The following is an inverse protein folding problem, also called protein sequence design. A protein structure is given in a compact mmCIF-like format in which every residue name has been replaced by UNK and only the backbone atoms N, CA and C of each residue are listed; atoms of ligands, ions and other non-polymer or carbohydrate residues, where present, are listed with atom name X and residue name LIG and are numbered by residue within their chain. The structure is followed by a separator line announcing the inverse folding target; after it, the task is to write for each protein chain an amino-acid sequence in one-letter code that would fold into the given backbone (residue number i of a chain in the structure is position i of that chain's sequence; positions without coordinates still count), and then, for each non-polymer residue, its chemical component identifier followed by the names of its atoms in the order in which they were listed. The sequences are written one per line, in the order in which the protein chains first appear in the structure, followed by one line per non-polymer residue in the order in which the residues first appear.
data_IF_210190352168
#
_entry.id   IF_210190352168
#
_cell.length_a   1.000
_cell.length_b   1.000
_cell.length_c   1.000
_cell.angle_alpha   90.00
_cell.angle_beta   90.00
_cell.angle_gamma   90.00
#
_symmetry.space_group_name_H-M   'P 1'
#
loop_
_entity.id
_entity.type
_entity.pdbx_description
1 polymer ?
2 polymer ?
3 non-polymer ?
4 non-polymer ?
5 non-polymer ?
6 water ?
#
# COMPACT_ATOMS: atom_id res chain seq x y z
N UNK A 1 14.54 19.28 3.60
CA UNK A 1 15.31 18.11 4.10
C UNK A 1 16.70 18.06 3.50
N UNK A 2 17.41 16.95 3.73
CA UNK A 2 18.77 16.71 3.19
C UNK A 2 18.71 16.69 1.66
N UNK A 3 17.51 16.59 1.05
CA UNK A 3 17.43 16.51 -0.44
C UNK A 3 17.07 17.85 -1.03
N UNK A 4 16.98 18.88 -0.20
CA UNK A 4 16.52 20.22 -0.62
C UNK A 4 17.44 20.84 -1.69
N UNK A 5 18.72 20.54 -1.66
CA UNK A 5 19.68 21.12 -2.64
C UNK A 5 19.80 20.30 -3.94
N UNK A 6 19.18 19.11 -4.05
CA UNK A 6 19.29 18.29 -5.27
C UNK A 6 18.14 18.59 -6.23
N UNK A 7 18.45 18.67 -7.51
CA UNK A 7 17.41 18.83 -8.57
C UNK A 7 16.35 17.72 -8.45
N UNK A 8 15.10 18.07 -8.71
CA UNK A 8 14.02 17.06 -8.84
C UNK A 8 14.43 15.96 -9.82
N UNK A 9 14.91 16.30 -11.02
CA UNK A 9 15.16 15.27 -12.04
C UNK A 9 16.28 14.34 -11.54
N UNK A 10 17.26 14.89 -10.84
CA UNK A 10 18.40 14.10 -10.24
C UNK A 10 17.89 13.16 -9.15
N UNK A 11 16.97 13.60 -8.29
CA UNK A 11 16.37 12.74 -7.25
C UNK A 11 15.64 11.56 -7.93
N UNK A 12 14.90 11.81 -8.99
CA UNK A 12 14.14 10.75 -9.70
C UNK A 12 15.13 9.78 -10.34
N UNK A 13 16.15 10.32 -11.01
CA UNK A 13 17.18 9.45 -11.63
C UNK A 13 17.81 8.57 -10.54
N UNK A 14 18.19 9.15 -9.42
CA UNK A 14 18.83 8.36 -8.32
C UNK A 14 17.84 7.40 -7.65
N UNK A 15 16.54 7.71 -7.56
CA UNK A 15 15.53 6.73 -7.07
C UNK A 15 15.59 5.48 -7.97
N UNK A 16 15.71 5.70 -9.30
CA UNK A 16 15.72 4.58 -10.27
C UNK A 16 17.00 3.77 -10.10
N UNK A 17 18.13 4.44 -9.88
CA UNK A 17 19.42 3.74 -9.64
C UNK A 17 19.32 2.93 -8.34
N UNK A 18 18.79 3.54 -7.29
CA UNK A 18 18.66 2.91 -5.96
C UNK A 18 17.81 1.66 -6.10
N UNK A 19 16.70 1.72 -6.83
CA UNK A 19 15.87 0.52 -7.10
C UNK A 19 16.75 -0.58 -7.74
N UNK A 20 17.55 -0.25 -8.74
CA UNK A 20 18.40 -1.27 -9.43
C UNK A 20 19.41 -1.88 -8.44
N UNK A 21 19.90 -1.10 -7.48
CA UNK A 21 20.88 -1.50 -6.47
C UNK A 21 20.21 -2.15 -5.26
N UNK A 22 18.88 -2.25 -5.25
CA UNK A 22 18.10 -2.78 -4.09
C UNK A 22 18.43 -1.96 -2.82
N UNK A 23 18.59 -0.67 -2.97
CA UNK A 23 18.84 0.31 -1.90
C UNK A 23 17.54 1.05 -1.60
N UNK A 24 16.58 0.37 -0.94
CA UNK A 24 15.21 0.91 -0.89
C UNK A 24 15.12 2.08 0.09
N UNK A 25 15.91 2.07 1.18
CA UNK A 25 15.90 3.24 2.10
C UNK A 25 16.39 4.46 1.31
N UNK A 26 17.45 4.34 0.53
CA UNK A 26 17.89 5.47 -0.33
C UNK A 26 16.77 5.82 -1.35
N UNK A 27 16.15 4.83 -1.96
CA UNK A 27 15.12 5.07 -3.00
C UNK A 27 13.99 5.92 -2.37
N UNK A 28 13.57 5.59 -1.14
CA UNK A 28 12.49 6.28 -0.42
C UNK A 28 12.91 7.71 -0.06
N UNK A 29 14.13 7.89 0.40
CA UNK A 29 14.63 9.25 0.74
C UNK A 29 14.65 10.13 -0.53
N UNK A 30 15.09 9.59 -1.66
CA UNK A 30 15.16 10.36 -2.93
C UNK A 30 13.73 10.71 -3.36
N UNK A 31 12.79 9.77 -3.23
CA UNK A 31 11.40 10.03 -3.65
C UNK A 31 10.70 11.00 -2.67
N UNK A 32 10.98 10.92 -1.37
CA UNK A 32 10.48 11.93 -0.42
C UNK A 32 10.97 13.30 -0.86
N UNK A 33 12.27 13.39 -1.17
CA UNK A 33 12.84 14.68 -1.62
C UNK A 33 12.17 15.17 -2.90
N UNK A 34 11.85 14.27 -3.85
CA UNK A 34 11.15 14.66 -5.10
C UNK A 34 9.76 15.20 -4.74
N UNK A 35 9.04 14.52 -3.85
CA UNK A 35 7.66 14.96 -3.48
C UNK A 35 7.75 16.37 -2.87
N UNK A 36 8.74 16.60 -2.03
CA UNK A 36 8.87 17.88 -1.28
C UNK A 36 9.26 19.04 -2.21
N UNK A 37 9.62 18.77 -3.47
CA UNK A 37 9.75 19.86 -4.46
C UNK A 37 8.41 20.55 -4.68
N UNK A 38 7.29 19.86 -4.42
CA UNK A 38 5.95 20.49 -4.40
C UNK A 38 5.21 20.38 -5.73
N UNK A 39 5.82 19.82 -6.77
CA UNK A 39 5.13 19.50 -8.05
C UNK A 39 4.38 18.17 -7.90
N UNK A 40 3.28 18.03 -8.62
CA UNK A 40 2.54 16.75 -8.72
C UNK A 40 3.49 15.67 -9.28
N UNK A 41 3.20 14.41 -9.02
CA UNK A 41 4.01 13.28 -9.52
C UNK A 41 3.35 12.70 -10.75
N UNK A 42 4.16 12.25 -11.68
CA UNK A 42 3.69 11.49 -12.87
C UNK A 42 3.29 10.08 -12.42
N UNK A 43 2.66 9.30 -13.29
CA UNK A 43 2.35 7.88 -12.99
C UNK A 43 3.60 7.10 -12.60
N UNK A 44 4.66 7.21 -13.39
CA UNK A 44 5.94 6.50 -13.11
C UNK A 44 6.45 6.92 -11.74
N UNK A 45 6.43 8.22 -11.46
CA UNK A 45 7.00 8.77 -10.18
C UNK A 45 6.16 8.28 -8.97
N UNK A 46 4.85 8.21 -9.13
CA UNK A 46 3.96 7.69 -8.05
C UNK A 46 4.32 6.24 -7.78
N UNK A 47 4.62 5.49 -8.84
CA UNK A 47 4.99 4.07 -8.70
C UNK A 47 6.36 3.98 -8.03
N UNK A 48 7.31 4.86 -8.33
CA UNK A 48 8.62 4.83 -7.64
C UNK A 48 8.41 5.10 -6.15
N UNK A 49 7.57 6.08 -5.81
CA UNK A 49 7.32 6.44 -4.41
C UNK A 49 6.75 5.23 -3.68
N UNK A 50 5.74 4.58 -4.28
CA UNK A 50 5.07 3.46 -3.63
C UNK A 50 6.00 2.26 -3.50
N UNK A 51 6.75 1.90 -4.54
CA UNK A 51 7.69 0.74 -4.49
C UNK A 51 8.71 1.00 -3.38
N UNK A 52 9.22 2.23 -3.29
CA UNK A 52 10.31 2.51 -2.32
C UNK A 52 9.79 2.23 -0.93
N UNK A 53 8.69 2.88 -0.55
CA UNK A 53 8.21 2.78 0.83
C UNK A 53 7.66 1.40 1.09
N UNK A 54 7.07 0.74 0.09
CA UNK A 54 6.53 -0.62 0.30
C UNK A 54 7.68 -1.56 0.69
N UNK A 55 8.83 -1.42 0.06
CA UNK A 55 10.01 -2.24 0.35
C UNK A 55 10.51 -1.91 1.75
N UNK A 56 10.58 -0.65 2.11
CA UNK A 56 11.12 -0.28 3.45
C UNK A 56 10.17 -0.83 4.54
N UNK A 57 8.89 -0.52 4.43
CA UNK A 57 7.92 -0.91 5.50
C UNK A 57 7.82 -2.43 5.50
N UNK A 58 8.00 -3.10 4.34
CA UNK A 58 7.89 -4.57 4.31
C UNK A 58 9.00 -5.23 5.12
N UNK A 59 10.22 -4.72 5.07
CA UNK A 59 11.29 -5.24 5.95
C UNK A 59 10.90 -5.08 7.42
N UNK A 60 10.36 -3.94 7.78
CA UNK A 60 10.01 -3.60 9.18
C UNK A 60 8.85 -4.53 9.62
N UNK A 61 7.84 -4.72 8.77
CA UNK A 61 6.69 -5.59 9.15
C UNK A 61 7.20 -7.00 9.39
N UNK A 62 8.07 -7.50 8.53
CA UNK A 62 8.58 -8.86 8.62
C UNK A 62 9.35 -8.98 9.93
N UNK A 63 10.20 -8.00 10.23
CA UNK A 63 10.99 -7.99 11.49
C UNK A 63 10.05 -7.91 12.69
N UNK A 64 9.05 -7.02 12.65
CA UNK A 64 8.09 -6.87 13.75
C UNK A 64 7.41 -8.21 14.05
N UNK A 65 6.97 -8.95 13.03
CA UNK A 65 6.23 -10.19 13.24
C UNK A 65 7.11 -11.24 13.90
N UNK A 66 8.36 -11.33 13.50
CA UNK A 66 9.36 -12.28 14.08
C UNK A 66 9.47 -11.95 15.57
N UNK A 67 9.64 -10.67 15.92
CA UNK A 67 9.89 -10.22 17.31
C UNK A 67 8.61 -10.43 18.14
N UNK A 68 7.45 -10.07 17.60
CA UNK A 68 6.16 -10.22 18.30
C UNK A 68 5.93 -11.69 18.64
N UNK A 69 6.26 -12.56 17.72
CA UNK A 69 6.10 -14.03 17.87
C UNK A 69 6.98 -14.50 19.03
N UNK A 70 8.23 -14.07 19.04
CA UNK A 70 9.19 -14.43 20.13
C UNK A 70 8.61 -13.90 21.44
N UNK A 71 8.12 -12.67 21.42
CA UNK A 71 7.62 -11.99 22.63
C UNK A 71 6.43 -12.79 23.18
N UNK A 72 5.50 -13.17 22.29
CA UNK A 72 4.28 -13.91 22.69
C UNK A 72 4.68 -15.27 23.30
N UNK A 73 5.60 -15.99 22.67
CA UNK A 73 6.18 -17.24 23.23
C UNK A 73 6.74 -16.96 24.63
N UNK A 74 7.54 -15.90 24.81
CA UNK A 74 8.21 -15.57 26.09
C UNK A 74 7.18 -15.28 27.19
N UNK A 75 5.92 -15.01 26.85
CA UNK A 75 4.78 -14.81 27.81
C UNK A 75 3.69 -15.88 27.57
N UNK A 83 13.46 -11.20 31.03
CA UNK A 83 13.95 -9.79 31.04
C UNK A 83 13.23 -8.94 30.00
N UNK A 84 13.49 -7.63 29.98
CA UNK A 84 12.73 -6.70 29.15
C UNK A 84 13.17 -6.63 27.66
N UNK A 85 14.23 -7.35 27.29
CA UNK A 85 14.95 -7.09 26.03
C UNK A 85 14.07 -7.39 24.79
N UNK A 86 13.31 -8.50 24.81
CA UNK A 86 12.44 -8.84 23.63
C UNK A 86 11.42 -7.71 23.44
N UNK A 87 10.71 -7.32 24.49
CA UNK A 87 9.72 -6.21 24.43
C UNK A 87 10.40 -4.92 23.97
N UNK A 88 11.57 -4.57 24.54
CA UNK A 88 12.27 -3.33 24.20
C UNK A 88 12.59 -3.33 22.70
N UNK A 89 13.08 -4.45 22.19
CA UNK A 89 13.58 -4.50 20.79
C UNK A 89 12.36 -4.51 19.84
N UNK A 90 11.30 -5.23 20.23
CA UNK A 90 10.07 -5.21 19.40
C UNK A 90 9.51 -3.78 19.37
N UNK A 91 9.60 -3.07 20.48
CA UNK A 91 9.11 -1.66 20.57
C UNK A 91 9.98 -0.76 19.69
N UNK A 92 11.28 -1.03 19.64
CA UNK A 92 12.23 -0.19 18.83
C UNK A 92 11.84 -0.33 17.36
N UNK A 93 11.64 -1.57 16.92
CA UNK A 93 11.27 -1.84 15.49
C UNK A 93 9.87 -1.27 15.23
N UNK A 94 8.95 -1.43 16.17
CA UNK A 94 7.56 -0.90 16.02
C UNK A 94 7.63 0.62 15.84
N UNK A 95 8.41 1.31 16.66
CA UNK A 95 8.50 2.79 16.61
C UNK A 95 9.06 3.21 15.25
N UNK A 96 10.07 2.52 14.74
CA UNK A 96 10.64 2.87 13.40
C UNK A 96 9.59 2.64 12.31
N UNK A 97 8.87 1.52 12.37
CA UNK A 97 7.76 1.24 11.41
C UNK A 97 6.71 2.36 11.45
N UNK A 98 6.31 2.75 12.67
CA UNK A 98 5.30 3.82 12.86
C UNK A 98 5.86 5.08 12.25
N UNK A 99 7.16 5.35 12.43
CA UNK A 99 7.73 6.57 11.84
C UNK A 99 7.67 6.59 10.33
N UNK A 100 7.97 5.50 9.67
CA UNK A 100 7.89 5.35 8.19
C UNK A 100 6.43 5.55 7.76
N UNK A 101 5.47 4.94 8.46
CA UNK A 101 4.03 5.14 8.13
C UNK A 101 3.67 6.62 8.28
N UNK A 102 4.04 7.28 9.36
CA UNK A 102 3.72 8.70 9.57
C UNK A 102 4.39 9.56 8.49
N UNK A 103 5.60 9.20 8.07
CA UNK A 103 6.28 9.97 7.00
C UNK A 103 5.46 9.90 5.69
N UNK A 104 5.06 8.69 5.30
CA UNK A 104 4.27 8.51 4.06
C UNK A 104 2.93 9.22 4.20
N UNK A 105 2.21 9.03 5.31
CA UNK A 105 0.94 9.72 5.56
C UNK A 105 1.16 11.24 5.51
N UNK A 106 2.31 11.72 6.01
CA UNK A 106 2.60 13.17 5.97
C UNK A 106 2.76 13.67 4.54
N UNK A 107 3.37 12.89 3.66
CA UNK A 107 3.55 13.30 2.26
C UNK A 107 2.17 13.31 1.59
N UNK A 108 1.34 12.34 1.90
CA UNK A 108 0.01 12.29 1.22
C UNK A 108 -0.84 13.50 1.66
N UNK A 109 -0.73 13.86 2.93
CA UNK A 109 -1.54 14.96 3.50
C UNK A 109 -0.93 16.34 3.17
N UNK A 110 0.35 16.35 2.85
CA UNK A 110 1.08 17.60 2.59
C UNK A 110 2.00 17.51 1.36
N UNK A 111 1.46 17.54 0.14
CA UNK A 111 0.05 17.88 -0.20
C UNK A 111 -0.40 17.05 -1.40
N UNK A 112 0.01 15.78 -1.45
CA UNK A 112 -0.25 14.96 -2.65
C UNK A 112 -1.74 14.77 -2.93
N UNK A 113 -2.50 14.40 -1.91
CA UNK A 113 -3.93 14.09 -2.10
C UNK A 113 -4.65 15.37 -2.54
N UNK A 114 -4.47 16.47 -1.82
CA UNK A 114 -5.33 17.65 -2.09
C UNK A 114 -5.05 18.14 -3.51
N UNK A 115 -3.87 17.88 -4.11
CA UNK A 115 -3.61 18.40 -5.48
C UNK A 115 -3.96 17.37 -6.54
N UNK A 116 -4.37 16.15 -6.14
CA UNK A 116 -4.61 15.05 -7.08
C UNK A 116 -6.07 15.12 -7.55
N UNK A 117 -6.29 15.53 -8.79
CA UNK A 117 -7.66 15.66 -9.31
C UNK A 117 -8.03 14.54 -10.27
N UNK A 118 -7.05 13.93 -10.91
CA UNK A 118 -7.35 12.81 -11.83
C UNK A 118 -7.62 11.56 -10.99
N UNK A 119 -8.53 10.72 -11.49
CA UNK A 119 -8.89 9.49 -10.76
C UNK A 119 -7.67 8.60 -10.53
N UNK A 120 -6.82 8.47 -11.54
CA UNK A 120 -5.65 7.53 -11.47
C UNK A 120 -4.70 7.97 -10.36
N UNK A 121 -4.55 9.29 -10.21
CA UNK A 121 -3.65 9.80 -9.14
C UNK A 121 -4.38 9.80 -7.80
N UNK A 122 -5.60 10.30 -7.80
CA UNK A 122 -6.39 10.44 -6.54
C UNK A 122 -6.57 9.07 -5.89
N UNK A 123 -7.03 8.08 -6.65
CA UNK A 123 -7.27 6.71 -6.12
C UNK A 123 -5.95 6.10 -5.69
N UNK A 124 -4.88 6.32 -6.45
CA UNK A 124 -3.55 5.79 -6.07
C UNK A 124 -3.19 6.27 -4.66
N UNK A 125 -3.27 7.58 -4.43
CA UNK A 125 -2.81 8.18 -3.15
C UNK A 125 -3.78 7.75 -2.04
N UNK A 126 -5.08 7.69 -2.30
CA UNK A 126 -6.01 7.30 -1.22
C UNK A 126 -5.80 5.82 -0.86
N UNK A 127 -5.57 4.97 -1.85
CA UNK A 127 -5.19 3.58 -1.60
C UNK A 127 -3.95 3.55 -0.67
N UNK A 128 -2.92 4.36 -0.99
CA UNK A 128 -1.69 4.41 -0.16
C UNK A 128 -2.06 4.81 1.26
N UNK A 129 -2.93 5.81 1.43
CA UNK A 129 -3.32 6.29 2.76
C UNK A 129 -3.98 5.13 3.53
N UNK A 130 -4.87 4.38 2.90
CA UNK A 130 -5.47 3.19 3.53
C UNK A 130 -4.40 2.18 3.91
N UNK A 131 -3.46 1.91 3.00
CA UNK A 131 -2.40 0.88 3.22
C UNK A 131 -1.56 1.29 4.43
N UNK A 132 -1.18 2.56 4.55
CA UNK A 132 -0.23 2.95 5.64
C UNK A 132 -0.97 3.03 6.98
N UNK A 133 -2.24 3.38 7.00
CA UNK A 133 -3.06 3.21 8.24
C UNK A 133 -3.24 1.73 8.56
N UNK A 134 -3.38 0.88 7.55
CA UNK A 134 -3.45 -0.59 7.77
C UNK A 134 -2.17 -1.10 8.44
N UNK A 135 -1.01 -0.66 7.98
CA UNK A 135 0.29 -1.08 8.59
C UNK A 135 0.32 -0.58 10.03
N UNK A 136 -0.15 0.62 10.30
CA UNK A 136 -0.24 1.10 11.70
C UNK A 136 -1.19 0.20 12.49
N UNK A 137 -2.33 -0.16 11.91
CA UNK A 137 -3.33 -0.99 12.62
C UNK A 137 -2.72 -2.34 12.99
N UNK A 138 -1.83 -2.88 12.16
CA UNK A 138 -1.25 -4.23 12.37
C UNK A 138 -0.50 -4.25 13.72
N UNK A 139 0.06 -3.12 14.16
CA UNK A 139 0.89 -3.07 15.40
C UNK A 139 0.16 -2.31 16.51
N UNK A 140 -1.06 -1.85 16.28
CA UNK A 140 -1.81 -1.01 17.22
C UNK A 140 -2.48 -1.86 18.30
N UNK A 141 -2.42 -1.36 19.53
CA UNK A 141 -3.08 -1.93 20.74
C UNK A 141 -3.68 -0.75 21.52
N UNK A 144 -6.40 3.91 20.71
CA UNK A 144 -5.93 4.41 19.40
C UNK A 144 -6.32 3.44 18.27
N UNK A 145 -6.34 2.14 18.53
CA UNK A 145 -6.48 1.12 17.47
C UNK A 145 -7.78 1.33 16.66
N UNK A 146 -8.91 1.59 17.32
CA UNK A 146 -10.21 1.73 16.61
C UNK A 146 -10.16 2.91 15.65
N UNK A 147 -9.59 4.02 16.10
CA UNK A 147 -9.54 5.25 15.29
C UNK A 147 -8.57 4.96 14.13
N UNK A 148 -7.52 4.19 14.34
CA UNK A 148 -6.55 3.92 13.24
C UNK A 148 -7.27 3.07 12.16
N UNK A 149 -8.00 2.07 12.59
CA UNK A 149 -8.78 1.18 11.68
C UNK A 149 -9.77 2.04 10.91
N UNK A 150 -10.46 2.95 11.58
CA UNK A 150 -11.48 3.78 10.90
C UNK A 150 -10.81 4.68 9.85
N UNK A 151 -9.59 5.18 10.14
CA UNK A 151 -8.84 6.02 9.18
C UNK A 151 -8.54 5.19 7.94
N UNK A 152 -8.08 3.96 8.12
CA UNK A 152 -7.79 3.06 6.98
C UNK A 152 -9.09 2.85 6.20
N UNK A 153 -10.16 2.47 6.90
CA UNK A 153 -11.47 2.20 6.23
C UNK A 153 -11.88 3.41 5.41
N UNK A 154 -11.81 4.58 6.02
CA UNK A 154 -12.28 5.82 5.39
C UNK A 154 -11.55 6.10 4.08
N UNK A 155 -10.24 5.97 4.09
CA UNK A 155 -9.39 6.23 2.92
C UNK A 155 -9.72 5.22 1.82
N UNK A 156 -9.75 3.93 2.17
CA UNK A 156 -10.11 2.85 1.23
C UNK A 156 -11.49 3.13 0.64
N UNK A 157 -12.46 3.52 1.46
CA UNK A 157 -13.86 3.68 0.95
C UNK A 157 -13.90 4.83 -0.06
N UNK A 158 -13.23 5.95 0.24
CA UNK A 158 -13.22 7.12 -0.67
C UNK A 158 -12.56 6.69 -1.99
N UNK A 159 -11.47 5.95 -1.94
CA UNK A 159 -10.75 5.47 -3.13
C UNK A 159 -11.68 4.53 -3.90
N UNK A 160 -12.42 3.66 -3.20
CA UNK A 160 -13.35 2.71 -3.87
C UNK A 160 -14.46 3.49 -4.56
N UNK A 161 -15.05 4.46 -3.89
CA UNK A 161 -16.17 5.23 -4.49
C UNK A 161 -15.70 5.89 -5.79
N UNK A 162 -14.51 6.50 -5.79
CA UNK A 162 -14.00 7.20 -6.99
C UNK A 162 -13.70 6.15 -8.05
N UNK A 163 -13.12 5.01 -7.67
CA UNK A 163 -12.66 4.03 -8.66
C UNK A 163 -13.88 3.46 -9.39
N UNK A 164 -14.96 3.27 -8.65
CA UNK A 164 -16.18 2.63 -9.23
C UNK A 164 -16.84 3.59 -10.21
N UNK A 165 -16.73 4.90 -9.98
CA UNK A 165 -17.37 5.93 -10.83
C UNK A 165 -16.48 6.20 -12.05
N UNK A 166 -15.15 6.12 -11.91
CA UNK A 166 -14.23 6.78 -12.87
C UNK A 166 -13.35 5.80 -13.63
N UNK A 167 -13.26 4.56 -13.22
CA UNK A 167 -12.31 3.58 -13.78
C UNK A 167 -13.06 2.35 -14.20
N UNK A 168 -12.63 1.66 -15.28
CA UNK A 168 -13.20 0.38 -15.66
C UNK A 168 -12.82 -0.67 -14.63
N UNK A 169 -13.59 -1.77 -14.56
CA UNK A 169 -13.35 -2.78 -13.54
C UNK A 169 -12.04 -3.54 -13.68
N UNK A 170 -11.39 -3.48 -14.85
CA UNK A 170 -10.06 -4.12 -15.06
C UNK A 170 -8.92 -3.16 -14.69
N UNK A 171 -9.20 -1.88 -14.41
CA UNK A 171 -8.10 -0.91 -14.15
C UNK A 171 -7.21 -1.48 -13.06
N UNK A 172 -5.88 -1.66 -13.28
CA UNK A 172 -5.05 -2.28 -12.25
C UNK A 172 -4.99 -1.53 -10.92
N UNK A 173 -5.13 -0.20 -10.94
CA UNK A 173 -5.17 0.55 -9.65
C UNK A 173 -6.44 0.17 -8.91
N UNK A 174 -7.57 0.18 -9.61
CA UNK A 174 -8.87 -0.24 -9.00
C UNK A 174 -8.74 -1.68 -8.47
N UNK A 175 -8.11 -2.59 -9.20
CA UNK A 175 -7.98 -4.00 -8.78
C UNK A 175 -7.11 -4.12 -7.53
N UNK A 176 -5.99 -3.41 -7.52
CA UNK A 176 -5.05 -3.45 -6.39
C UNK A 176 -5.67 -2.86 -5.13
N UNK A 177 -6.46 -1.81 -5.33
CA UNK A 177 -7.23 -1.21 -4.22
C UNK A 177 -8.18 -2.24 -3.63
N UNK A 178 -8.98 -2.88 -4.48
CA UNK A 178 -9.98 -3.83 -3.98
C UNK A 178 -9.30 -5.00 -3.28
N UNK A 179 -8.22 -5.51 -3.86
CA UNK A 179 -7.41 -6.55 -3.21
C UNK A 179 -7.05 -6.13 -1.77
N UNK A 180 -6.47 -4.94 -1.64
CA UNK A 180 -5.94 -4.50 -0.32
C UNK A 180 -7.12 -4.23 0.62
N UNK A 181 -8.21 -3.65 0.11
CA UNK A 181 -9.37 -3.35 0.96
C UNK A 181 -9.95 -4.67 1.43
N UNK A 182 -9.95 -5.69 0.58
CA UNK A 182 -10.48 -7.05 0.96
C UNK A 182 -9.64 -7.63 2.09
N UNK A 183 -8.31 -7.47 2.06
CA UNK A 183 -7.43 -7.99 3.13
C UNK A 183 -7.64 -7.15 4.41
N UNK A 184 -7.80 -5.84 4.29
CA UNK A 184 -8.20 -4.99 5.42
C UNK A 184 -9.43 -5.61 6.10
N UNK A 185 -10.48 -5.93 5.32
CA UNK A 185 -11.72 -6.46 5.87
C UNK A 185 -11.40 -7.75 6.60
N UNK A 186 -10.63 -8.62 5.97
CA UNK A 186 -10.46 -10.02 6.45
C UNK A 186 -9.77 -10.05 7.82
N UNK A 187 -8.67 -9.31 7.94
CA UNK A 187 -7.81 -9.52 9.11
C UNK A 187 -7.61 -8.25 9.94
N UNK A 188 -8.08 -7.10 9.50
CA UNK A 188 -8.01 -5.90 10.38
C UNK A 188 -9.38 -5.58 10.94
N UNK A 189 -10.42 -5.58 10.09
CA UNK A 189 -11.80 -5.28 10.50
C UNK A 189 -12.51 -6.55 11.00
N UNK A 190 -11.89 -7.72 10.92
CA UNK A 190 -12.48 -9.00 11.38
C UNK A 190 -13.84 -9.19 10.69
N UNK A 191 -13.89 -8.89 9.40
CA UNK A 191 -15.08 -9.00 8.53
C UNK A 191 -14.76 -9.96 7.39
N UNK A 192 -14.48 -11.24 7.65
CA UNK A 192 -14.12 -12.16 6.58
C UNK A 192 -15.18 -12.27 5.49
N UNK A 193 -16.46 -12.14 5.84
CA UNK A 193 -17.50 -12.29 4.80
C UNK A 193 -17.45 -11.10 3.85
N UNK A 194 -17.26 -9.89 4.40
CA UNK A 194 -17.10 -8.69 3.53
C UNK A 194 -15.86 -8.89 2.63
N UNK A 195 -14.76 -9.38 3.17
CA UNK A 195 -13.51 -9.61 2.41
C UNK A 195 -13.77 -10.52 1.21
N UNK A 196 -14.46 -11.63 1.46
CA UNK A 196 -14.74 -12.67 0.43
C UNK A 196 -15.69 -12.08 -0.63
N UNK A 197 -16.74 -11.38 -0.22
CA UNK A 197 -17.72 -10.74 -1.14
C UNK A 197 -16.99 -9.74 -2.02
N UNK A 198 -16.20 -8.89 -1.41
CA UNK A 198 -15.47 -7.89 -2.23
C UNK A 198 -14.54 -8.59 -3.23
N UNK A 199 -13.76 -9.59 -2.80
CA UNK A 199 -12.77 -10.24 -3.69
C UNK A 199 -13.51 -10.93 -4.86
N UNK A 200 -14.63 -11.58 -4.56
CA UNK A 200 -15.43 -12.30 -5.58
C UNK A 200 -16.03 -11.31 -6.60
N UNK A 201 -16.77 -10.31 -6.15
CA UNK A 201 -17.39 -9.30 -7.04
C UNK A 201 -16.31 -8.64 -7.89
N UNK A 202 -15.18 -8.28 -7.25
CA UNK A 202 -14.08 -7.60 -7.99
C UNK A 202 -13.57 -8.51 -9.10
N UNK A 203 -13.34 -9.78 -8.79
CA UNK A 203 -12.80 -10.74 -9.78
C UNK A 203 -13.79 -10.90 -10.93
N UNK A 204 -15.07 -11.10 -10.61
CA UNK A 204 -16.13 -11.42 -11.61
C UNK A 204 -16.33 -10.21 -12.51
N UNK A 205 -16.32 -9.00 -11.97
CA UNK A 205 -16.57 -7.80 -12.79
C UNK A 205 -15.34 -7.56 -13.66
N UNK A 206 -14.15 -7.88 -13.17
CA UNK A 206 -12.95 -7.72 -14.01
C UNK A 206 -13.01 -8.75 -15.16
N UNK A 207 -13.31 -10.01 -14.83
CA UNK A 207 -13.38 -11.12 -15.82
C UNK A 207 -14.22 -10.66 -17.03
N UNK A 208 -15.36 -10.06 -16.75
CA UNK A 208 -16.34 -9.68 -17.78
C UNK A 208 -15.88 -8.50 -18.63
N UNK A 209 -14.83 -7.76 -18.20
CA UNK A 209 -14.35 -6.57 -18.94
C UNK A 209 -13.02 -6.91 -19.67
N UNK A 210 -12.47 -8.11 -19.51
CA UNK A 210 -11.14 -8.45 -20.06
C UNK A 210 -11.20 -8.39 -21.59
N UNK A 211 -12.36 -8.64 -22.17
CA UNK A 211 -12.52 -8.70 -23.65
C UNK A 211 -12.18 -7.35 -24.28
N UNK A 212 -12.25 -6.26 -23.51
CA UNK A 212 -12.03 -4.88 -24.01
C UNK A 212 -10.54 -4.56 -24.11
N UNK A 213 -9.64 -5.40 -23.57
CA UNK A 213 -8.22 -5.03 -23.35
C UNK A 213 -7.33 -5.52 -24.49
N UNK A 214 -6.25 -4.78 -24.70
CA UNK A 214 -5.07 -5.24 -25.44
C UNK A 214 -4.38 -6.38 -24.68
N UNK A 215 -3.50 -7.09 -25.38
CA UNK A 215 -2.70 -8.18 -24.78
C UNK A 215 -1.92 -7.64 -23.56
N UNK A 216 -1.31 -6.46 -23.67
CA UNK A 216 -0.47 -5.92 -22.56
C UNK A 216 -1.37 -5.55 -21.37
N UNK A 217 -2.51 -4.90 -21.60
CA UNK A 217 -3.46 -4.52 -20.52
C UNK A 217 -4.03 -5.77 -19.88
N UNK A 218 -4.34 -6.77 -20.70
CA UNK A 218 -4.83 -8.09 -20.23
C UNK A 218 -3.84 -8.71 -19.24
N UNK A 219 -2.53 -8.72 -19.55
CA UNK A 219 -1.50 -9.25 -18.63
C UNK A 219 -1.52 -8.47 -17.31
N UNK A 220 -1.57 -7.14 -17.35
CA UNK A 220 -1.53 -6.29 -16.14
C UNK A 220 -2.73 -6.63 -15.24
N UNK A 221 -3.93 -6.70 -15.80
CA UNK A 221 -5.20 -6.96 -15.07
C UNK A 221 -5.24 -8.39 -14.52
N UNK A 222 -4.86 -9.40 -15.32
CA UNK A 222 -4.98 -10.80 -14.86
C UNK A 222 -3.93 -11.09 -13.76
N UNK A 223 -2.79 -10.41 -13.76
CA UNK A 223 -1.79 -10.61 -12.67
C UNK A 223 -2.46 -10.28 -11.33
N UNK A 224 -3.21 -9.21 -11.26
CA UNK A 224 -3.81 -8.79 -9.96
C UNK A 224 -5.03 -9.67 -9.69
N UNK A 225 -5.76 -10.05 -10.74
CA UNK A 225 -6.93 -10.95 -10.54
C UNK A 225 -6.43 -12.26 -9.93
N UNK A 226 -5.23 -12.72 -10.28
CA UNK A 226 -4.69 -13.99 -9.71
C UNK A 226 -4.44 -13.81 -8.22
N UNK A 227 -4.06 -12.60 -7.77
CA UNK A 227 -3.93 -12.34 -6.32
C UNK A 227 -5.27 -12.44 -5.60
N UNK A 228 -6.36 -11.89 -6.16
CA UNK A 228 -7.71 -12.01 -5.57
C UNK A 228 -8.04 -13.52 -5.49
N UNK A 229 -7.77 -14.26 -6.56
CA UNK A 229 -8.09 -15.73 -6.55
C UNK A 229 -7.25 -16.44 -5.47
N UNK A 230 -5.98 -16.10 -5.35
CA UNK A 230 -5.09 -16.73 -4.34
C UNK A 230 -5.72 -16.53 -2.95
N UNK A 231 -6.13 -15.31 -2.63
CA UNK A 231 -6.77 -15.05 -1.32
C UNK A 231 -8.08 -15.83 -1.19
N UNK A 232 -8.92 -15.81 -2.22
CA UNK A 232 -10.21 -16.53 -2.15
C UNK A 232 -9.99 -18.03 -1.88
N UNK A 233 -8.94 -18.61 -2.48
CA UNK A 233 -8.58 -20.04 -2.29
C UNK A 233 -8.25 -20.31 -0.83
N UNK A 234 -7.54 -19.42 -0.16
CA UNK A 234 -7.16 -19.58 1.26
C UNK A 234 -8.38 -19.31 2.15
N UNK A 235 -9.33 -18.46 1.73
CA UNK A 235 -10.43 -17.96 2.60
C UNK A 235 -11.66 -18.86 2.54
N UNK A 236 -11.78 -19.64 1.47
CA UNK A 236 -12.90 -20.57 1.23
C UNK A 236 -12.29 -21.97 1.11
N UNK B 1 3.15 -15.60 10.88
CA UNK B 1 1.74 -15.31 10.49
C UNK B 1 1.58 -15.64 9.01
N UNK B 2 0.50 -16.33 8.66
CA UNK B 2 0.03 -16.43 7.24
C UNK B 2 -0.32 -15.01 6.79
N UNK B 3 0.45 -14.45 5.84
CA UNK B 3 0.15 -13.14 5.18
C UNK B 3 -0.62 -13.39 3.89
N UNK B 4 -1.71 -12.64 3.66
CA UNK B 4 -2.53 -12.75 2.43
C UNK B 4 -1.93 -11.83 1.35
N UNK B 5 -2.29 -12.04 0.08
CA UNK B 5 -1.73 -11.28 -1.07
C UNK B 5 -2.21 -9.83 -0.98
N UNK B 6 -1.26 -8.93 -1.01
CA UNK B 6 -1.62 -7.54 -1.21
C UNK B 6 -0.80 -7.07 -2.39
N UNK B 7 -1.18 -5.91 -2.81
CA UNK B 7 -0.68 -5.28 -4.02
C UNK B 7 0.83 -4.98 -3.91
N UNK B 8 1.55 -5.13 -5.02
CA UNK B 8 2.90 -4.57 -5.14
C UNK B 8 3.94 -5.48 -4.52
N UNK B 9 5.18 -4.97 -4.30
CA UNK B 9 6.29 -5.79 -3.80
C UNK B 9 5.93 -6.55 -2.53
N UNK B 10 6.12 -7.87 -2.58
CA UNK B 10 5.98 -8.80 -1.43
C UNK B 10 7.31 -8.75 -0.69
N UNK B 11 7.49 -7.65 0.05
CA UNK B 11 8.76 -7.18 0.64
C UNK B 11 8.84 -7.56 2.13
N UNK B 12 7.78 -8.19 2.66
CA UNK B 12 7.73 -8.70 4.05
C UNK B 12 7.70 -10.24 3.97
X LIG C 1 6.43 3.31 -15.88
X LIG C 1 3.80 4.13 -15.62
X LIG C 1 8.05 2.30 -13.29
X LIG C 1 6.33 2.24 -13.68
X LIG C 1 5.78 1.37 -12.75
X LIG C 1 6.68 0.79 -11.82
X LIG C 1 7.99 1.19 -11.93
X LIG C 1 9.22 0.78 -11.07
X LIG C 1 9.27 -0.11 -10.14
X LIG C 1 10.41 1.48 -11.38
X LIG C 1 5.70 2.97 -14.72
X LIG C 1 5.85 4.05 -16.91
X LIG C 1 4.54 4.46 -16.77
X LIG C 1 4.37 3.39 -14.60
X LIG D 1 16.36 -1.91 21.71
X LIG E 1 4.75 0.94 20.99
X LIG F 1 3.62 -10.07 2.09
#
# INVERSE_FOLDING_TARGET
GAMGSMERASLIQKAKLAEQAERYEDMAAFMKGAVEKGEELSCEERNLLSVAYKNVVGGQRAAWRVLSSIEQKSNEEGSEEKGPEVREYREKVETELQGVCDTVLGLLDSHLIKEAGDAESRVFYLKMKGDYYRYLAEVATGDDKKRIIDSARSAYQEAMDISKKEMPPTNPIRLGLALNFSVFHYEIANSPEEAISLAKTTFDEAMADLHTLSEDSYKDSTLIMQLLRDNLTLWTADNAGEEGGEAPQEPQS
KLMFKTEGPDSD
KLE C10 C13 S01 C02 C03 C04 C05 C06 N07 N08 C09 C11 C12 C14
CA CA
MG MG
MG MG
#
